data_IF_230399223969
#
_entry.id   IF_230399223969
#
_cell.length_a   1.000
_cell.length_b   1.000
_cell.length_c   1.000
_cell.angle_alpha   90.00
_cell.angle_beta   90.00
_cell.angle_gamma   90.00
#
_symmetry.space_group_name_H-M   'P 1'
#
loop_
_entity.id
_entity.type
_entity.pdbx_description
1 polymer ?
#
# COMPACT_ATOMS: atom_id res chain seq x y z
N UNK A 1 -51.98 -1.89 19.23
CA UNK A 1 -52.19 -2.38 17.98
C UNK A 1 -52.15 -3.28 17.75
N UNK A 2 -52.92 -3.73 16.61
CA UNK A 2 -53.74 -5.43 16.73
C UNK A 2 -52.23 -6.00 15.73
N UNK A 3 -52.11 -7.22 16.52
CA UNK A 3 -51.07 -8.21 16.24
C UNK A 3 -50.67 -8.10 14.92
N UNK A 4 -51.48 -8.41 13.90
CA UNK A 4 -51.33 -8.58 12.97
C UNK A 4 -50.32 -7.23 12.24
N UNK A 5 -50.62 -6.07 12.31
CA UNK A 5 -50.03 -4.63 12.02
C UNK A 5 -48.42 -4.77 12.42
N UNK A 6 -48.32 -5.45 13.62
CA UNK A 6 -47.01 -5.34 14.45
C UNK A 6 -46.44 -6.62 13.31
N UNK A 7 -46.88 -7.63 13.17
CA UNK A 7 -46.02 -8.62 12.50
C UNK A 7 -45.97 -8.02 10.84
N UNK A 8 -46.29 -7.21 10.73
CA UNK A 8 -46.44 -6.97 8.93
C UNK A 8 -45.50 -5.77 9.34
N UNK A 9 -45.31 -4.88 10.82
CA UNK A 9 -44.20 -4.11 10.81
C UNK A 9 -42.72 -4.44 11.13
N UNK A 10 -42.68 -5.74 11.64
CA UNK A 10 -41.67 -6.35 12.11
C UNK A 10 -40.79 -6.99 10.77
N UNK A 11 -41.71 -8.02 10.08
CA UNK A 11 -41.57 -8.37 8.82
C UNK A 11 -40.81 -7.61 8.05
N UNK A 12 -41.64 -6.15 7.70
CA UNK A 12 -41.03 -4.80 6.86
C UNK A 12 -39.61 -4.62 7.07
N UNK A 13 -39.13 -4.30 8.60
CA UNK A 13 -38.35 -3.81 9.36
C UNK A 13 -36.99 -5.43 9.01
N UNK A 14 -37.49 -6.62 9.25
CA UNK A 14 -36.48 -7.79 9.18
C UNK A 14 -36.14 -7.26 7.31
N UNK A 15 -36.83 -7.28 6.32
CA UNK A 15 -36.24 -7.38 5.06
C UNK A 15 -35.45 -6.11 4.83
N UNK A 16 -36.16 -5.21 5.21
CA UNK A 16 -35.31 -3.94 5.49
C UNK A 16 -34.18 -4.17 6.04
N UNK A 17 -33.62 -4.59 6.87
CA UNK A 17 -32.42 -4.78 7.59
C UNK A 17 -31.25 -5.86 6.81
N UNK A 18 -31.65 -6.82 5.83
CA UNK A 18 -31.26 -7.73 5.70
C UNK A 18 -30.73 -7.34 4.46
N UNK A 19 -31.94 -6.68 4.00
CA UNK A 19 -31.48 -5.90 2.70
C UNK A 19 -30.35 -4.93 2.43
N UNK A 20 -30.62 -3.85 3.71
CA UNK A 20 -29.07 -2.58 3.89
C UNK A 20 -28.44 -2.77 4.95
N UNK A 21 -29.29 -2.70 6.25
CA UNK A 21 -28.69 -2.74 7.43
C UNK A 21 -27.19 -3.86 7.62
N UNK A 22 -27.95 -4.85 7.21
CA UNK A 22 -26.73 -6.16 7.10
C UNK A 22 -25.94 -6.43 6.64
N UNK A 23 -25.94 -6.08 4.88
CA UNK A 23 -24.97 -5.99 4.35
C UNK A 23 -23.86 -4.73 4.48
N UNK A 24 -24.72 -3.07 4.81
CA UNK A 24 -23.62 -2.56 5.71
C UNK A 24 -22.93 -2.36 6.73
N UNK A 25 -23.44 -3.56 7.68
CA UNK A 25 -22.43 -3.82 8.94
C UNK A 25 -20.98 -4.60 8.48
N UNK A 26 -21.73 -5.26 6.98
CA UNK A 26 -20.69 -6.31 6.87
C UNK A 26 -19.27 -5.84 6.09
N UNK A 27 -20.08 -4.96 5.33
CA UNK A 27 -19.33 -4.09 4.17
C UNK A 27 -18.09 -2.96 5.44
N UNK A 28 -18.54 -2.37 6.00
CA UNK A 28 -18.23 -1.15 6.53
C UNK A 28 -17.59 -1.50 7.93
N UNK A 29 -18.30 -2.45 8.94
CA UNK A 29 -17.34 -2.95 10.11
C UNK A 29 -16.58 -3.91 9.78
N UNK A 30 -16.99 -4.63 9.23
CA UNK A 30 -16.47 -5.79 9.62
C UNK A 30 -15.25 -5.90 7.87
N UNK A 31 -15.48 -5.28 6.89
CA UNK A 31 -14.57 -5.34 6.09
C UNK A 31 -15.06 -6.51 4.99
N UNK A 32 -15.97 -7.07 5.21
CA UNK A 32 -15.78 -7.93 4.43
C UNK A 32 -16.66 -7.95 2.89
N UNK A 33 -16.48 -8.34 2.17
CA UNK A 33 -17.29 -8.17 0.51
C UNK A 33 -17.06 -6.87 0.03
N UNK A 34 -15.81 -6.13 0.60
CA UNK A 34 -15.42 -4.76 0.10
C UNK A 34 -13.41 -4.84 0.05
N UNK A 35 -12.62 -3.85 -0.16
CA UNK A 35 -11.20 -3.78 -0.01
C UNK A 35 -11.28 -1.70 0.15
N UNK A 36 -10.98 -1.94 1.54
CA UNK A 36 -10.89 -0.54 1.80
C UNK A 36 -9.44 -0.70 2.38
N UNK A 37 -8.44 -1.73 1.52
CA UNK A 37 -7.03 -1.35 1.38
C UNK A 37 -6.30 -2.31 0.76
N UNK A 38 -5.77 -2.20 -0.29
CA UNK A 38 -4.56 -2.84 -1.31
C UNK A 38 -4.00 -3.71 -0.25
N UNK A 39 -2.94 -4.58 -0.55
CA UNK A 39 -1.91 -5.32 -0.09
C UNK A 39 -0.73 -5.11 -0.71
N UNK A 40 -0.56 -4.53 -1.80
CA UNK A 40 0.82 -3.73 -2.47
C UNK A 40 1.30 -3.11 -1.56
N UNK A 41 2.82 -3.26 -1.74
CA UNK A 41 3.23 -1.80 -0.77
C UNK A 41 2.68 -0.32 -1.55
N UNK A 42 3.04 0.83 -0.71
CA UNK A 42 2.47 1.64 -1.15
C UNK A 42 0.90 2.22 -0.83
N UNK A 43 0.11 3.45 -1.21
CA UNK A 43 -1.06 4.23 -1.13
C UNK A 43 -1.23 4.34 -2.86
N UNK A 44 -2.74 4.10 -2.36
CA UNK A 44 -3.70 4.28 -3.73
C UNK A 44 -4.20 5.71 -3.16
N UNK A 45 -4.46 6.85 -4.65
CA UNK A 45 -5.25 7.84 -4.63
C UNK A 45 -6.40 7.56 -5.52
N UNK A 46 -7.51 7.92 -5.28
CA UNK A 46 -8.73 7.20 -5.78
C UNK A 46 -9.28 8.67 -5.88
N UNK A 47 -9.97 9.09 -7.35
CA UNK A 47 -10.84 10.00 -7.29
C UNK A 47 -12.35 9.53 -7.74
N UNK A 48 -13.48 9.79 -6.93
CA UNK A 48 -14.85 9.72 -7.27
C UNK A 48 -15.74 10.75 -7.67
N UNK A 49 -17.05 10.59 -8.35
CA UNK A 49 -17.69 11.36 -9.13
C UNK A 49 -17.49 12.26 -10.02
N UNK A 50 -16.32 11.92 -10.71
CA UNK A 50 -15.64 12.50 -12.43
C UNK A 50 -16.57 11.76 -13.31
N UNK A 51 -16.62 12.31 -14.67
CA UNK A 51 -15.40 13.41 -14.97
C UNK A 51 -16.32 15.12 -14.61
N UNK A 52 -15.39 15.65 -14.40
CA UNK A 52 -16.15 17.15 -14.60
C UNK A 52 -15.12 17.65 -15.72
N UNK A 53 -15.14 18.58 -16.99
CA UNK A 53 -14.57 19.20 -17.42
C UNK A 53 -13.88 20.16 -17.13
N UNK A 54 -14.22 21.03 -15.64
CA UNK A 54 -13.28 22.14 -15.17
C UNK A 54 -12.33 21.42 -14.49
N UNK A 55 -12.43 20.48 -13.56
CA UNK A 55 -11.57 19.56 -12.91
C UNK A 55 -11.23 19.12 -13.08
N UNK A 56 -11.30 17.39 -13.50
CA UNK A 56 -10.68 16.14 -14.00
C UNK A 56 -9.18 16.82 -14.85
N UNK A 57 -9.23 17.73 -16.01
CA UNK A 57 -7.72 17.90 -16.39
C UNK A 57 -6.98 18.37 -15.64
N UNK A 58 -7.46 19.02 -14.51
CA UNK A 58 -6.40 20.22 -14.12
C UNK A 58 -5.96 19.01 -12.43
N UNK A 59 -6.61 17.84 -12.10
CA UNK A 59 -6.03 16.94 -11.02
C UNK A 59 -5.09 15.89 -12.35
N UNK A 60 -5.60 15.87 -13.45
CA UNK A 60 -4.45 14.73 -14.39
C UNK A 60 -3.12 15.63 -14.61
N UNK A 61 -3.18 17.02 -14.79
CA UNK A 61 -2.14 17.89 -14.68
C UNK A 61 -1.22 17.11 -13.58
N UNK A 62 -1.92 18.04 -12.22
CA UNK A 62 -0.87 17.22 -11.21
C UNK A 62 -0.58 16.08 -10.92
N UNK A 63 -1.30 15.03 -11.19
CA UNK A 63 -0.71 13.88 -11.01
C UNK A 63 0.36 13.67 -12.29
N UNK A 64 0.14 14.02 -13.41
CA UNK A 64 1.29 13.96 -14.15
C UNK A 64 2.70 14.69 -13.57
N UNK A 65 2.66 15.77 -13.39
CA UNK A 65 3.58 16.65 -12.93
C UNK A 65 4.61 15.95 -11.81
N UNK A 66 3.69 15.00 -10.72
CA UNK A 66 4.39 14.23 -9.60
C UNK A 66 3.91 12.58 -10.03
N UNK A 67 4.48 12.35 -11.25
CA UNK A 67 4.44 11.04 -11.83
C UNK A 67 3.52 10.00 -11.14
N UNK A 68 2.24 10.41 -10.51
CA UNK A 68 1.60 9.73 -9.52
C UNK A 68 0.42 8.71 -10.63
N UNK A 69 0.28 7.91 -10.81
CA UNK A 69 -0.81 7.16 -11.47
C UNK A 69 -1.94 7.08 -10.01
N UNK A 70 -3.36 6.95 -10.87
CA UNK A 70 -4.74 6.84 -9.65
C UNK A 70 -5.71 6.43 -9.94
N UNK A 71 -6.56 5.57 -9.35
CA UNK A 71 -7.83 5.19 -10.28
C UNK A 71 -8.99 6.10 -9.98
N UNK A 72 -9.93 6.22 -11.11
CA UNK A 72 -11.05 7.29 -11.12
C UNK A 72 -12.32 6.58 -11.46
N UNK A 73 -13.08 6.76 -10.23
CA UNK A 73 -14.12 6.08 -10.17
C UNK A 73 -15.62 6.74 -10.36
N UNK A 74 -15.85 6.83 -12.14
CA UNK A 74 -16.95 7.38 -13.03
C UNK A 74 -18.00 7.00 -13.01
N UNK A 75 -18.77 8.36 -12.50
CA UNK A 75 -20.25 8.04 -12.80
C UNK A 75 -20.24 8.25 -14.18
N UNK A 76 -20.99 6.80 -14.95
CA UNK A 76 -21.33 6.35 -15.95
C UNK A 76 -22.30 7.68 -17.61
N UNK A 77 -22.99 8.02 -16.27
CA UNK A 77 -24.21 9.35 -17.18
C UNK A 77 -22.77 9.98 -16.90
N UNK A 78 -22.08 11.25 -16.52
CA UNK A 78 -21.11 12.00 -16.77
C UNK A 78 -19.97 11.65 -17.98
N UNK A 79 -19.25 10.30 -17.67
CA UNK A 79 -18.92 9.63 -18.65
C UNK A 79 -19.19 9.90 -20.38
N UNK A 80 -20.95 9.64 -20.77
CA UNK A 80 -20.84 9.38 -21.50
C UNK A 80 -21.34 10.95 -22.37
N UNK A 81 -20.99 11.89 -21.74
CA UNK A 81 -20.86 13.21 -21.96
C UNK A 81 -19.44 13.74 -22.45
N UNK A 82 -18.57 13.04 -21.94
CA UNK A 82 -17.14 13.61 -21.81
C UNK A 82 -16.20 12.23 -22.12
N UNK A 83 -16.41 11.54 -23.54
CA UNK A 83 -15.50 10.54 -24.15
C UNK A 83 -14.22 10.66 -24.27
N UNK A 84 -14.05 12.02 -24.37
CA UNK A 84 -12.45 12.36 -24.74
C UNK A 84 -11.76 12.46 -23.23
N UNK A 85 -12.35 13.16 -22.25
CA UNK A 85 -11.79 12.78 -21.01
C UNK A 85 -11.51 11.67 -20.25
N UNK A 86 -12.49 11.18 -20.81
CA UNK A 86 -12.18 8.93 -20.31
C UNK A 86 -10.72 8.85 -20.87
N UNK A 87 -11.11 8.94 -22.32
CA UNK A 87 -9.49 8.60 -23.05
C UNK A 87 -8.57 9.51 -22.91
N UNK A 88 -8.37 10.56 -21.85
CA UNK A 88 -7.11 11.53 -21.27
C UNK A 88 -6.81 10.46 -20.26
N UNK A 89 -7.60 10.47 -19.39
CA UNK A 89 -7.98 9.52 -18.02
C UNK A 89 -6.79 8.27 -18.22
N UNK A 90 -7.48 7.26 -19.47
CA UNK A 90 -6.38 6.08 -19.43
C UNK A 90 -5.28 6.42 -20.29
N UNK A 91 -5.22 7.51 -21.17
CA UNK A 91 -3.66 7.74 -21.95
C UNK A 91 -2.59 8.35 -21.19
N UNK A 92 -2.91 8.89 -20.00
CA UNK A 92 -2.10 8.89 -18.56
C UNK A 92 -1.54 7.79 -17.61
N UNK A 93 -2.50 7.13 -18.34
CA UNK A 93 -1.91 5.74 -17.44
C UNK A 93 -2.47 5.04 -16.04
N UNK A 94 -3.85 6.15 -15.72
CA UNK A 94 -4.48 5.82 -14.68
C UNK A 94 -5.37 4.64 -15.19
N UNK A 95 -6.04 4.14 -13.92
CA UNK A 95 -7.33 3.06 -14.04
C UNK A 95 -8.69 3.73 -13.76
N UNK A 96 -9.50 3.24 -15.15
CA UNK A 96 -10.85 3.42 -14.54
C UNK A 96 -11.55 2.99 -13.95
N UNK A 97 -12.21 3.01 -12.81
CA UNK A 97 -13.38 2.02 -11.61
C UNK A 97 -14.53 2.71 -12.32
N UNK A 98 -15.85 1.92 -12.01
CA UNK A 98 -17.32 2.20 -12.02
C UNK A 98 -17.87 3.02 -10.49
N UNK A 99 -18.61 4.14 -11.01
CA UNK A 99 -19.11 4.56 -9.92
C UNK A 99 -20.61 4.41 -9.96
N UNK A 100 -21.46 3.56 -10.83
CA UNK A 100 -22.68 3.42 -11.52
C UNK A 100 -22.76 3.82 -12.34
N UNK A 101 -24.60 3.99 -13.11
CA UNK A 101 -24.89 4.87 -13.87
C UNK A 101 -24.87 6.59 -13.39
N UNK A 102 -25.99 6.41 -12.11
CA UNK A 102 -26.12 7.61 -11.49
C UNK A 102 -25.51 7.53 -9.96
N UNK A 103 -25.69 8.54 -9.53
CA UNK A 103 -24.80 8.34 -8.02
C UNK A 103 -26.38 8.81 -7.20
N UNK A 104 -27.05 7.84 -7.27
CA UNK A 104 -27.64 7.13 -6.04
C UNK A 104 -27.31 6.41 -5.74
N UNK A 105 -28.27 6.23 -4.10
CA UNK A 105 -28.20 5.56 -2.84
C UNK A 105 -28.22 4.22 -3.33
N UNK A 106 -27.88 3.43 -2.81
CA UNK A 106 -28.37 1.85 -2.60
C UNK A 106 -29.37 1.81 -2.06
N UNK A 107 -29.86 2.04 -0.92
CA UNK A 107 -30.58 2.16 -0.24
C UNK A 107 -32.07 2.44 -0.89
N UNK A 108 -31.97 3.10 -1.77
CA UNK A 108 -33.49 3.67 -2.58
C UNK A 108 -33.54 2.73 -3.87
N UNK A 109 -32.84 1.93 -4.04
CA UNK A 109 -32.72 0.66 -5.08
C UNK A 109 -33.43 -0.39 -5.25
N UNK A 110 -34.67 -0.49 -6.12
CA UNK A 110 -35.11 -2.03 -5.78
C UNK A 110 -33.85 -2.94 -6.40
N UNK A 111 -33.91 -4.13 -6.29
CA UNK A 111 -33.36 -5.36 -6.35
C UNK A 111 -33.00 -5.07 -8.08
N UNK A 112 -33.99 -5.62 -8.77
CA UNK A 112 -33.54 -5.67 -10.38
C UNK A 112 -33.24 -4.50 -10.85
N UNK A 113 -33.31 -2.70 -10.08
CA UNK A 113 -33.30 -1.76 -10.73
C UNK A 113 -32.03 -1.56 -10.45
N UNK A 114 -31.50 -2.36 -9.32
CA UNK A 114 -30.04 -2.40 -8.88
C UNK A 114 -28.99 -3.31 -10.27
N UNK A 115 -29.55 -4.76 -10.63
CA UNK A 115 -28.91 -4.86 -11.60
C UNK A 115 -28.90 -4.13 -13.12
N UNK A 116 -30.28 -3.44 -13.16
CA UNK A 116 -29.95 -2.89 -14.31
C UNK A 116 -29.35 -1.56 -14.54
N UNK A 117 -29.27 -0.58 -13.93
CA UNK A 117 -28.66 0.57 -13.81
C UNK A 117 -26.57 0.04 -13.60
N UNK A 118 -26.39 -1.05 -12.97
CA UNK A 118 -24.93 -1.59 -12.85
C UNK A 118 -24.63 -2.13 -14.20
N UNK A 119 -25.76 -2.69 -14.43
CA UNK A 119 -25.46 -3.34 -15.96
C UNK A 119 -25.43 -2.64 -16.96
N UNK A 120 -26.30 -1.40 -16.95
CA UNK A 120 -25.62 -0.29 -17.86
C UNK A 120 -24.47 0.46 -17.94
N UNK A 121 -23.98 0.51 -16.79
CA UNK A 121 -22.86 1.74 -16.18
C UNK A 121 -21.95 0.34 -16.80
N UNK A 122 -21.80 -0.71 -16.85
CA UNK A 122 -20.48 -1.54 -16.74
C UNK A 122 -20.54 -1.69 -18.66
N UNK A 123 -21.81 -1.52 -19.35
CA UNK A 123 -22.02 -1.47 -20.76
C UNK A 123 -21.34 -0.32 -21.30
N UNK A 124 -21.79 0.88 -20.64
CA UNK A 124 -21.68 2.16 -21.28
C UNK A 124 -20.04 2.14 -20.77
N UNK A 125 -19.30 2.14 -19.78
CA UNK A 125 -18.32 2.33 -19.24
C UNK A 125 -17.09 1.26 -20.36
N UNK A 126 -17.37 0.12 -20.55
CA UNK A 126 -16.59 -0.82 -21.43
C UNK A 126 -16.67 -0.07 -22.92
N UNK A 127 -17.76 0.26 -23.36
CA UNK A 127 -18.07 1.28 -24.70
C UNK A 127 -16.93 2.28 -24.34
N UNK A 128 -16.68 3.16 -23.51
CA UNK A 128 -15.97 4.44 -23.27
C UNK A 128 -14.52 4.16 -23.44
N UNK A 129 -14.47 2.71 -22.46
CA UNK A 129 -12.26 2.58 -22.10
C UNK A 129 -12.00 1.29 -23.04
N UNK A 130 -13.09 0.85 -23.58
CA UNK A 130 -12.62 -0.27 -24.34
C UNK A 130 -12.28 -1.49 -23.98
N UNK A 131 -12.44 -1.34 -22.43
CA UNK A 131 -12.68 -2.41 -21.30
C UNK A 131 -13.46 -2.59 -20.62
N UNK A 132 -14.25 -4.01 -19.75
CA UNK A 132 -15.15 -3.61 -18.78
C UNK A 132 -14.22 -3.22 -17.43
N UNK A 133 -14.63 -2.76 -16.64
CA UNK A 133 -13.93 -2.25 -15.58
C UNK A 133 -14.56 -3.40 -14.17
N UNK A 134 -13.06 -3.74 -13.76
CA UNK A 134 -13.58 -5.23 -13.04
C UNK A 134 -13.51 -4.33 -11.02
N UNK A 135 -13.16 -2.71 -11.11
CA UNK A 135 -13.39 -2.35 -9.63
C UNK A 135 -14.44 -1.25 -9.65
N UNK A 136 -15.39 -1.38 -8.82
CA UNK A 136 -16.61 -0.76 -8.13
C UNK A 136 -16.64 -0.32 -6.93
N UNK A 137 -17.25 0.98 -7.12
CA UNK A 137 -17.27 1.97 -5.89
C UNK A 137 -18.89 2.38 -6.14
N UNK A 138 -19.47 2.05 -4.95
CA UNK A 138 -20.63 2.10 -4.91
C UNK A 138 -21.10 3.81 -4.19
N UNK A 139 -21.61 4.74 -4.81
CA UNK A 139 -21.99 5.79 -4.19
C UNK A 139 -22.23 6.14 -3.54
N UNK A 140 -21.67 6.70 -2.20
CA UNK A 140 -21.64 7.28 -0.51
C UNK A 140 -21.05 6.29 -0.03
N UNK A 141 -20.41 5.32 -0.71
CA UNK A 141 -19.75 3.75 0.22
C UNK A 141 -20.91 2.58 0.28
N UNK A 142 -22.56 3.62 -0.08
CA UNK A 142 -23.79 2.34 0.50
C UNK A 142 -23.93 1.00 -0.38
N UNK A 143 -24.50 0.53 0.68
CA UNK A 143 -24.45 -1.22 -0.52
C UNK A 143 -25.80 -1.12 -0.14
N UNK A 144 -26.31 -2.77 -0.57
CA UNK A 144 -27.70 -3.40 -0.48
C UNK A 144 -27.14 -4.68 -1.16
N UNK A 145 -27.94 -5.40 -0.70
CA UNK A 145 -27.54 -7.07 -0.59
C UNK A 145 -27.74 -7.56 -1.99
N UNK A 146 -28.53 -6.47 -2.96
CA UNK A 146 -28.63 -6.83 -4.67
C UNK A 146 -27.15 -6.66 -5.01
N UNK A 147 -26.88 -5.19 -4.61
CA UNK A 147 -25.57 -4.83 -5.41
C UNK A 147 -24.34 -5.71 -5.06
N UNK A 148 -24.32 -5.94 -3.88
CA UNK A 148 -23.37 -7.39 -3.10
C UNK A 148 -23.62 -8.82 -4.12
N UNK A 149 -24.61 -9.21 -4.50
CA UNK A 149 -24.83 -9.97 -5.33
C UNK A 149 -24.50 -10.04 -6.66
N UNK A 150 -24.55 -8.91 -7.07
CA UNK A 150 -24.77 -8.21 -8.25
C UNK A 150 -23.14 -8.49 -8.90
N UNK A 151 -21.88 -7.68 -7.70
CA UNK A 151 -20.94 -7.76 -7.67
C UNK A 151 -20.29 -9.19 -7.54
N UNK A 152 -20.60 -10.12 -7.10
CA UNK A 152 -20.21 -11.55 -6.94
C UNK A 152 -20.42 -12.04 -7.82
N UNK A 153 -21.34 -12.21 -8.58
CA UNK A 153 -22.17 -12.70 -9.81
C UNK A 153 -21.61 -12.59 -10.97
N UNK A 154 -21.57 -10.97 -11.12
CA UNK A 154 -20.36 -10.67 -12.39
C UNK A 154 -18.95 -10.70 -12.16
N UNK A 155 -18.43 -11.07 -10.90
CA UNK A 155 -16.98 -11.13 -10.64
C UNK A 155 -16.84 -9.55 -10.47
N UNK A 156 -17.17 -8.62 -10.08
CA UNK A 156 -16.84 -7.17 -9.56
C UNK A 156 -16.25 -7.20 -8.03
N UNK A 157 -14.63 -6.18 -8.23
CA UNK A 157 -14.17 -5.84 -7.25
C UNK A 157 -14.71 -4.66 -6.34
N UNK A 158 -15.34 -4.33 -5.64
CA UNK A 158 -15.79 -3.64 -4.27
C UNK A 158 -14.64 -2.65 -3.72
N UNK A 159 -14.34 -1.60 -4.23
CA UNK A 159 -13.44 -0.66 -3.72
C UNK A 159 -14.14 -0.02 -2.69
N UNK A 160 -13.50 -0.09 -1.23
CA UNK A 160 -13.91 1.02 -0.33
C UNK A 160 -13.11 1.83 -0.24
N UNK A 161 -12.90 2.74 0.63
CA UNK A 161 -11.54 3.54 1.63
C UNK A 161 -11.05 3.31 2.96
N UNK A 162 -9.62 3.54 3.12
CA UNK A 162 -9.57 3.72 4.56
C UNK A 162 -8.63 4.97 4.82
N UNK A 163 -8.46 5.67 4.18
CA UNK A 163 -8.39 7.66 4.65
C UNK A 163 -9.67 8.01 3.57
N UNK A 164 -10.30 9.45 4.11
CA UNK A 164 -11.06 10.29 3.53
C UNK A 164 -10.60 11.77 4.12
N UNK A 165 -10.46 13.06 3.40
CA UNK A 165 -10.25 14.09 3.40
C UNK A 165 -12.13 14.72 4.15
N UNK A 166 -12.84 14.15 4.03
CA UNK A 166 -14.16 14.93 3.48
C UNK A 166 -14.30 15.87 2.35
N UNK A 167 -13.24 15.75 1.73
CA UNK A 167 -12.77 16.64 0.63
C UNK A 167 -14.21 17.14 -0.12
N UNK A 168 -15.20 16.45 -0.12
CA UNK A 168 -16.66 17.16 -0.57
C UNK A 168 -17.15 17.97 0.02
N UNK A 169 -17.02 18.66 1.13
CA UNK A 169 -17.14 19.80 1.61
C UNK A 169 -16.52 21.13 1.87
N UNK A 170 -17.29 22.08 1.15
CA UNK A 170 -16.45 22.91 1.31
C UNK A 170 -15.76 24.40 2.12
N UNK A 171 -16.19 23.46 3.41
CA UNK A 171 -15.90 24.27 4.86
C UNK A 171 -14.09 23.42 5.05
N UNK A 172 -14.13 22.41 4.13
CA UNK A 172 -12.51 21.37 4.31
C UNK A 172 -11.52 21.82 3.76
N UNK A 173 -10.43 23.26 4.71
CA UNK A 173 -9.91 23.69 4.00
C UNK A 173 -8.36 22.56 3.20
N UNK A 174 -7.46 22.69 2.22
CA UNK A 174 -6.32 21.88 1.89
C UNK A 174 -5.71 21.01 2.79
N UNK A 175 -5.39 21.91 4.21
CA UNK A 175 -4.56 21.89 5.17
C UNK A 175 -5.64 20.63 6.03
N UNK A 176 -6.86 21.04 6.33
CA UNK A 176 -7.75 19.79 6.92
C UNK A 176 -8.05 18.88 6.22
N UNK A 177 -7.71 18.65 4.87
CA UNK A 177 -8.08 17.33 3.82
C UNK A 177 -6.78 16.84 3.83
N UNK A 178 -5.68 17.44 4.57
CA UNK A 178 -4.19 16.52 4.35
C UNK A 178 -3.77 16.15 5.51
N UNK A 179 -4.69 16.33 6.70
CA UNK A 179 -4.05 16.05 7.93
C UNK A 179 -4.91 15.12 8.46
N UNK A 180 -6.07 15.14 8.10
CA UNK A 180 -6.91 14.08 7.78
C UNK A 180 -6.50 12.68 7.05
N UNK A 181 -6.19 13.41 5.98
CA UNK A 181 -5.60 11.49 5.21
C UNK A 181 -4.25 11.15 5.60
N UNK A 182 -3.66 12.22 6.13
CA UNK A 182 -2.00 11.83 6.70
C UNK A 182 -1.93 10.79 8.07
N UNK A 183 -2.99 11.05 8.56
CA UNK A 183 -2.96 10.69 10.16
C UNK A 183 -3.77 9.15 9.99
N UNK A 184 -4.49 9.25 8.92
CA UNK A 184 -4.93 7.87 8.79
C UNK A 184 -3.94 6.84 7.45
N UNK A 185 -2.99 7.17 6.70
CA UNK A 185 -2.08 7.05 5.50
C UNK A 185 -0.97 6.03 6.53
N UNK A 186 -0.94 4.62 5.96
CA UNK A 186 0.19 3.91 5.96
C UNK A 186 0.10 3.04 4.74
N UNK A 187 0.82 1.65 4.74
CA UNK A 187 0.72 0.76 3.67
C UNK A 187 -0.52 0.56 3.47
N UNK A 188 -0.64 0.35 2.37
CA UNK A 188 -1.94 -0.23 1.36
C UNK A 188 -3.21 0.77 1.68
N UNK A 189 -2.83 2.16 2.23
CA UNK A 189 -4.08 2.67 2.32
C UNK A 189 -4.89 3.25 0.88
N UNK A 190 -5.79 3.10 0.65
CA UNK A 190 -6.88 3.57 -0.59
C UNK A 190 -7.49 4.94 0.05
N UNK A 191 -7.18 6.20 -0.70
CA UNK A 191 -7.47 7.64 -0.01
C UNK A 191 -8.79 8.00 -0.86
N UNK A 192 -9.53 8.27 -0.80
CA UNK A 192 -11.06 8.60 -1.12
C UNK A 192 -10.46 10.57 -1.35
N UNK A 193 -10.61 10.52 -2.96
CA UNK A 193 -10.75 12.30 -3.43
C UNK A 193 -11.87 12.66 -4.19
N UNK A 194 -12.17 13.29 -4.38
CA UNK A 194 -13.48 13.71 -5.70
C UNK A 194 -12.99 14.75 -6.57
N UNK A 195 -13.11 14.71 -7.54
CA UNK A 195 -12.50 15.25 -8.80
C UNK A 195 -13.74 16.14 -9.47
N UNK A 196 -15.21 15.57 -9.01
CA UNK A 196 -16.46 16.19 -9.41
C UNK A 196 -17.23 16.06 -7.85
N UNK A 197 -18.44 16.66 -7.88
CA UNK A 197 -19.84 16.67 -6.97
C UNK A 197 -19.31 17.13 -5.39
N UNK A 198 -19.83 16.94 -4.62
CA UNK A 198 -19.28 17.67 -3.19
C UNK A 198 -20.66 19.05 -3.51
N UNK A 199 -19.68 20.32 -2.47
CA UNK A 199 -20.14 21.16 -2.29
C UNK A 199 -19.59 21.86 -3.51
N UNK A 200 -20.26 22.92 -3.92
CA UNK A 200 -19.71 24.22 -4.84
C UNK A 200 -18.45 24.76 -4.35
N UNK A 201 -17.99 24.46 -5.33
CA UNK A 201 -15.90 24.79 -4.62
C UNK A 201 -14.94 23.63 -3.97
N UNK A 202 -15.59 23.24 -3.58
CA UNK A 202 -14.99 21.70 -2.76
C UNK A 202 -13.97 21.12 -3.46
N UNK A 203 -13.94 20.78 -4.91
CA UNK A 203 -12.70 20.09 -5.86
C UNK A 203 -11.61 21.19 -5.90
N UNK A 204 -12.07 22.46 -5.36
CA UNK A 204 -10.55 23.69 -5.80
C UNK A 204 -9.77 23.45 -4.28
N UNK A 205 -10.60 22.86 -3.29
CA UNK A 205 -9.69 22.82 -2.17
C UNK A 205 -9.00 21.17 -2.15
N UNK A 206 -9.59 20.67 -2.50
CA UNK A 206 -8.61 19.18 -3.26
C UNK A 206 -7.83 19.24 -4.19
N UNK A 207 -7.97 19.70 -5.41
CA UNK A 207 -6.63 20.27 -6.21
C UNK A 207 -5.58 20.93 -5.36
N UNK A 208 -5.54 21.67 -4.71
CA UNK A 208 -4.93 22.99 -3.44
C UNK A 208 -4.25 22.06 -2.59
N UNK A 209 -5.35 21.05 -2.43
CA UNK A 209 -4.34 20.04 -1.50
C UNK A 209 -3.72 18.22 -2.22
N UNK A 210 -4.02 18.05 -3.21
CA UNK A 210 -3.35 17.44 -3.88
C UNK A 210 -2.08 17.18 -4.08
N UNK A 211 -0.82 18.20 -4.17
CA UNK A 211 0.52 18.24 -4.65
C UNK A 211 1.09 18.18 -3.10
N UNK A 212 0.99 19.35 -2.25
CA UNK A 212 1.36 19.04 -0.87
C UNK A 212 1.13 17.41 0.01
N UNK A 213 -0.01 16.92 -0.28
CA UNK A 213 -0.47 15.84 0.00
C UNK A 213 0.57 14.45 -0.52
N UNK A 214 0.73 14.46 -1.60
CA UNK A 214 1.92 13.81 -2.23
C UNK A 214 2.84 13.55 -1.66
N UNK A 215 3.31 14.58 -1.95
CA UNK A 215 4.57 15.26 -1.15
C UNK A 215 5.04 14.85 -0.02
N UNK A 216 3.78 15.25 1.07
CA UNK A 216 3.73 14.98 2.89
C UNK A 216 4.15 12.86 2.50
N UNK A 217 3.24 12.63 1.54
CA UNK A 217 3.18 10.55 1.66
C UNK A 217 4.37 10.13 1.29
N UNK A 218 5.05 10.50 0.16
CA UNK A 218 6.30 10.37 -0.41
C UNK A 218 7.11 10.77 0.95
N UNK A 219 7.28 12.18 1.59
CA UNK A 219 8.90 12.66 1.82
C UNK A 219 8.79 11.97 3.23
N UNK A 220 7.76 12.49 3.84
CA UNK A 220 7.34 12.41 5.63
C UNK A 220 6.99 10.84 5.93
N UNK A 221 5.89 10.40 5.21
CA UNK A 221 5.75 8.95 5.33
C UNK A 221 6.47 8.22 5.00
N UNK A 222 7.32 8.58 4.39
CA UNK A 222 8.15 7.34 3.07
C UNK A 222 6.96 6.47 2.56
N UNK A 223 5.85 6.36 2.12
CA UNK A 223 5.41 5.56 0.95
C UNK A 223 5.23 5.79 0.02
N UNK A 224 5.06 4.77 -1.01
CA UNK A 224 5.17 5.02 -2.45
C UNK A 224 3.85 5.15 -2.74
N UNK A 225 3.83 6.03 -3.56
CA UNK A 225 2.14 6.35 -4.79
C UNK A 225 2.14 5.29 -5.48
N UNK A 226 1.01 4.23 -5.76
CA UNK A 226 1.12 3.48 -6.48
C UNK A 226 -0.12 2.93 -7.02
N UNK A 227 -0.56 2.09 -8.27
CA UNK A 227 -2.41 2.06 -9.00
C UNK A 227 -2.50 1.30 -8.00
N UNK A 228 -3.76 1.04 -7.39
CA UNK A 228 -4.94 0.57 -7.83
C UNK A 228 -4.57 -1.39 -8.06
N UNK A 229 -3.92 -2.08 -7.28
CA UNK A 229 -3.78 -3.46 -7.26
C UNK A 229 -4.11 -3.97 -6.61
N UNK A 230 -5.20 -5.35 -6.72
CA UNK A 230 -6.21 -6.45 -5.36
C UNK A 230 -5.05 -7.46 -5.47
N UNK A 231 -4.32 -8.21 -5.03
CA UNK A 231 -3.67 -9.51 -5.40
C UNK A 231 -5.31 -10.73 -5.62
N UNK A 232 -4.71 -11.55 -6.20
CA UNK A 232 -5.68 -13.15 -6.41
C UNK A 232 -5.67 -13.82 -5.18
N UNK A 233 -5.67 -13.05 -3.81
CA UNK A 233 -5.32 -14.10 -3.04
C UNK A 233 -7.12 -14.83 -2.22
N UNK A 234 -6.96 -15.98 -1.55
CA UNK A 234 -8.21 -16.07 -0.65
C UNK A 234 -8.21 -15.79 0.35
N UNK A 235 -9.69 -15.66 0.77
CA UNK A 235 -9.95 -14.69 2.11
C UNK A 235 -8.70 -14.96 3.49
N UNK A 236 -8.93 -16.29 3.51
CA UNK A 236 -8.02 -17.07 4.82
C UNK A 236 -6.70 -15.92 4.44
N UNK A 237 -5.89 -16.32 3.70
CA UNK A 237 -4.55 -15.76 2.96
C UNK A 237 -4.30 -14.16 3.75
N UNK A 238 -5.71 -13.42 3.13
CA UNK A 238 -5.84 -12.08 3.56
C UNK A 238 -5.53 -12.18 5.01
N UNK A 239 -6.77 -12.85 5.71
CA UNK A 239 -6.87 -12.59 6.88
C UNK A 239 -5.75 -12.69 7.57
N UNK A 240 -4.72 -13.88 7.37
CA UNK A 240 -3.23 -14.17 7.76
C UNK A 240 -2.46 -12.84 7.49
N UNK A 241 -2.17 -12.68 6.82
CA UNK A 241 -1.26 -10.85 6.28
C UNK A 241 -1.57 -9.84 6.77
N UNK A 242 -2.72 -9.91 7.26
CA UNK A 242 -3.91 -8.77 8.23
C UNK A 242 -3.07 -8.85 9.25
N UNK A 243 -2.94 -10.46 10.07
CA UNK A 243 -2.36 -10.28 10.94
C UNK A 243 -1.38 -10.01 11.31
N UNK A 244 -0.39 -10.58 10.56
CA UNK A 244 1.16 -10.33 9.88
C UNK A 244 1.38 -9.00 10.30
N UNK A 245 0.46 -8.31 9.48
CA UNK A 245 1.31 -6.86 8.93
C UNK A 245 0.83 -5.83 10.50
N UNK A 246 -0.31 -6.19 11.06
CA UNK A 246 -0.53 -5.75 12.66
C UNK A 246 0.96 -6.04 13.54
N UNK A 247 1.44 -7.30 13.64
CA UNK A 247 2.56 -7.60 14.11
C UNK A 247 3.79 -7.18 13.56
N UNK A 248 4.31 -7.05 12.93
CA UNK A 248 5.04 -6.16 11.71
C UNK A 248 5.37 -4.37 12.29
N UNK A 249 4.45 -4.16 12.12
CA UNK A 249 4.03 -2.45 12.40
C UNK A 249 4.04 -2.50 14.11
N UNK A 250 3.67 -3.59 14.87
CA UNK A 250 3.94 -3.31 16.85
C UNK A 250 5.56 -3.72 16.38
N UNK A 251 6.04 -4.21 16.26
CA UNK A 251 7.03 -4.69 16.40
C UNK A 251 8.35 -3.71 16.13
N UNK A 252 7.88 -3.13 14.89
CA UNK A 252 8.48 -1.56 13.86
C UNK A 252 8.67 -0.51 15.11
N UNK A 253 7.31 -0.29 15.60
CA UNK A 253 7.17 0.41 16.68
C UNK A 253 7.85 0.41 17.73
N UNK A 254 7.95 -0.37 18.38
CA UNK A 254 8.58 -1.12 20.12
C UNK A 254 10.15 -1.12 19.42
N UNK A 255 10.87 -1.53 18.25
CA UNK A 255 12.24 -1.21 17.85
C UNK A 255 12.66 0.11 17.41
N UNK A 256 12.10 1.09 16.85
CA UNK A 256 12.03 2.65 16.48
C UNK A 256 12.13 2.08 15.02
N UNK A 257 12.16 0.77 14.15
CA UNK A 257 12.72 0.48 12.66
C UNK A 257 12.04 1.43 11.90
N UNK A 258 12.73 2.43 10.95
CA UNK A 258 12.43 3.90 10.20
C UNK A 258 12.83 3.47 8.94
N UNK A 259 11.94 3.87 7.79
CA UNK A 259 12.43 3.73 6.59
C UNK A 259 13.39 4.98 5.85
N UNK A 260 14.21 4.13 4.96
CA UNK A 260 15.03 5.48 4.26
C UNK A 260 14.36 5.96 3.76
N UNK A 261 13.24 5.85 2.71
CA UNK A 261 12.82 6.88 1.28
C UNK A 261 11.33 5.89 1.31
N UNK A 262 10.60 6.18 0.13
CA UNK A 262 9.52 5.71 -0.22
C UNK A 262 9.75 4.05 -1.20
N UNK A 263 11.03 4.04 -1.73
CA UNK A 263 10.91 2.59 -2.29
C UNK A 263 12.58 1.83 -1.72
N UNK A 264 13.04 2.35 -0.77
CA UNK A 264 14.40 1.35 -0.22
C UNK A 264 14.01 -0.08 0.26
N UNK A 265 14.58 -0.84 -0.41
CA UNK A 265 14.05 -2.39 0.91
C UNK A 265 14.92 -2.51 1.87
N UNK A 266 15.29 -1.49 2.60
CA UNK A 266 15.60 -1.57 3.62
C UNK A 266 14.88 -0.65 5.08
N UNK A 267 15.17 -0.75 6.16
CA UNK A 267 15.12 -0.07 6.85
C UNK A 267 15.87 -0.05 8.22
N UNK A 268 16.03 1.01 8.90
CA UNK A 268 17.41 0.79 10.16
C UNK A 268 16.39 1.06 11.47
N UNK A 269 17.41 0.12 12.13
CA UNK A 269 17.39 0.79 13.86
C UNK A 269 18.59 0.73 14.50
N UNK A 270 18.62 1.49 15.64
CA UNK A 270 19.63 1.26 16.51
C UNK A 270 19.34 -0.05 18.05
N UNK A 271 20.43 -0.82 18.10
CA UNK A 271 20.63 -1.33 19.20
C UNK A 271 21.46 -1.71 19.76
N UNK A 272 21.59 -2.49 21.05
CA UNK A 272 23.14 -2.82 21.69
C UNK A 272 22.94 -4.22 21.00
N UNK A 273 24.64 -4.33 20.88
CA UNK A 273 25.13 -5.40 20.05
C UNK A 273 25.42 -6.50 21.13
N UNK A 274 24.72 -7.61 20.66
CA UNK A 274 24.82 -9.08 21.70
C UNK A 274 25.78 -10.36 21.19
N UNK A 275 26.25 -10.01 20.52
CA UNK A 275 27.11 -11.28 19.66
C UNK A 275 28.72 -10.73 20.09
N UNK A 276 29.76 -12.22 19.46
CA UNK A 276 30.91 -12.12 19.51
C UNK A 276 31.92 -10.67 18.65
N UNK A 277 32.86 -9.80 19.22
CA UNK A 277 33.68 -9.30 18.72
C UNK A 277 33.62 -9.49 16.99
N UNK A 278 33.78 -8.29 16.65
CA UNK A 278 33.86 -7.81 15.53
C UNK A 278 34.88 -7.08 14.91
N UNK A 279 35.77 -7.43 14.09
CA UNK A 279 36.87 -6.82 13.85
C UNK A 279 36.94 -6.74 12.35
N UNK A 280 37.65 -5.14 11.93
CA UNK A 280 37.64 -4.99 10.38
C UNK A 280 38.42 -5.92 10.30
N UNK A 281 38.54 -5.87 8.53
CA UNK A 281 40.28 -6.26 8.25
C UNK A 281 41.09 -5.93 8.03
N UNK A 282 41.35 -5.08 8.34
CA UNK A 282 42.78 -4.36 9.23
C UNK A 282 43.33 -4.99 11.15
N UNK A 283 42.06 -5.85 11.05
CA UNK A 283 42.25 -6.18 12.56
C UNK A 283 41.57 -5.24 14.11
N UNK A 284 41.33 -4.19 13.13
CA UNK A 284 40.56 -3.06 14.37
C UNK A 284 39.15 -3.74 15.03
N UNK A 285 39.10 -3.66 16.34
CA UNK A 285 37.50 -3.64 16.80
C UNK A 285 36.32 -2.86 16.46
N UNK A 286 35.70 -3.29 15.74
CA UNK A 286 34.25 -2.45 15.24
C UNK A 286 33.00 -2.59 16.27
N UNK A 287 33.18 -3.52 17.15
CA UNK A 287 32.06 -3.63 17.66
C UNK A 287 32.15 -4.92 18.95
N UNK A 288 31.69 -4.69 20.20
CA UNK A 288 32.11 -5.80 21.53
C UNK A 288 30.49 -5.28 21.83
N UNK A 289 30.24 -6.37 22.62
CA UNK A 289 29.02 -6.35 23.38
C UNK A 289 28.34 -5.55 24.58
N UNK A 290 27.26 -5.05 23.69
CA UNK A 290 26.80 -4.08 24.59
C UNK A 290 26.80 -2.47 24.01
N UNK A 291 28.14 -2.77 22.91
CA UNK A 291 28.07 -1.23 21.79
C UNK A 291 26.83 -0.96 21.25
N UNK A 292 26.05 0.19 20.70
CA UNK A 292 25.52 0.94 19.98
C UNK A 292 25.58 0.69 18.40
N UNK A 293 24.39 -0.67 18.01
CA UNK A 293 24.51 -0.84 16.52
C UNK A 293 23.51 -0.35 15.36
N UNK A 294 24.17 0.33 13.86
CA UNK A 294 22.95 0.50 13.13
C UNK A 294 22.10 -1.74 13.03
N UNK A 295 20.97 -1.23 12.99
CA UNK A 295 20.34 -2.79 12.56
C UNK A 295 19.38 -2.27 11.25
N UNK A 296 20.13 -3.46 9.82
CA UNK A 296 19.44 -3.37 8.91
C UNK A 296 18.24 -4.58 8.90
N UNK A 297 17.35 -3.90 8.30
CA UNK A 297 16.22 -4.57 8.26
C UNK A 297 15.55 -4.48 6.74
N UNK A 298 15.02 -6.10 6.45
CA UNK A 298 14.13 -5.84 4.89
C UNK A 298 13.02 -5.57 5.06
N UNK A 299 12.47 -4.72 4.53
CA UNK A 299 10.92 -3.90 4.06
C UNK A 299 10.32 -4.87 3.58
N UNK A 300 9.88 -6.23 4.04
CA UNK A 300 9.07 -6.94 3.62
C UNK A 300 7.76 -7.01 2.82
N UNK A 301 7.43 -5.31 3.25
CA UNK A 301 6.15 -5.05 2.13
C UNK A 301 6.97 -5.14 1.06
N UNK A 302 7.66 -4.08 0.65
CA UNK A 302 8.37 -3.89 -0.56
C UNK A 302 9.25 -4.79 -0.89
N UNK A 303 9.07 -5.95 -0.19
CA UNK A 303 9.96 -7.15 -1.41
C UNK A 303 8.82 -8.09 -1.70
N UNK A 304 7.75 -7.64 -1.93
CA UNK A 304 6.35 -8.86 -2.04
C UNK A 304 6.89 -8.45 -3.69
N UNK A 305 7.56 -9.88 -4.06
CA UNK A 305 7.36 -10.70 -5.86
C UNK A 305 6.33 -11.31 -5.88
N UNK A 306 5.20 -10.66 -6.57
CA UNK A 306 3.90 -11.60 -7.69
C UNK A 306 4.89 -12.52 -8.92
N UNK A 307 4.70 -13.65 -8.07
CA UNK A 307 4.78 -14.86 -9.22
C UNK A 307 6.16 -14.99 -9.95
N UNK A 308 7.50 -15.00 -9.20
CA UNK A 308 9.01 -15.05 -8.81
C UNK A 308 9.48 -16.58 -8.65
N UNK A 309 9.75 -17.15 -9.16
CA UNK A 309 10.72 -18.28 -8.75
C UNK A 309 12.00 -17.84 -8.24
N UNK A 310 12.48 -19.03 -7.04
CA UNK A 310 13.57 -18.43 -5.54
C UNK A 310 14.82 -18.07 -6.25
N UNK A 311 15.17 -18.55 -7.91
CA UNK A 311 16.81 -17.98 -7.99
C UNK A 311 16.41 -16.71 -9.05
N UNK A 312 14.95 -16.44 -9.55
CA UNK A 312 14.97 -14.59 -9.79
C UNK A 312 14.39 -14.28 -8.45
N UNK A 313 14.20 -14.48 -7.25
CA UNK A 313 13.44 -14.09 -6.01
C UNK A 313 15.24 -13.64 -5.42
N UNK A 314 16.24 -14.22 -5.34
CA UNK A 314 17.17 -14.04 -4.61
C UNK A 314 18.51 -13.54 -5.72
N UNK A 315 18.46 -13.55 -7.21
CA UNK A 315 19.02 -12.24 -7.84
C UNK A 315 18.12 -11.08 -8.07
N UNK A 316 16.89 -10.97 -7.99
CA UNK A 316 15.94 -9.54 -7.62
C UNK A 316 16.42 -9.18 -6.67
N UNK A 317 16.62 -9.87 -4.96
CA UNK A 317 17.01 -9.59 -4.21
C UNK A 317 18.14 -8.90 -4.03
N UNK A 318 19.08 -9.37 -4.79
CA UNK A 318 20.50 -9.07 -4.60
C UNK A 318 20.50 -7.74 -5.47
N UNK A 319 20.12 -7.51 -6.64
CA UNK A 319 19.76 -6.23 -7.35
C UNK A 319 19.26 -5.16 -6.86
N UNK A 320 18.23 -5.82 -6.19
CA UNK A 320 16.87 -4.21 -5.11
C UNK A 320 18.05 -3.98 -4.06
N UNK A 321 18.72 -4.55 -3.37
CA UNK A 321 19.50 -4.34 -2.10
C UNK A 321 21.00 -3.58 -2.67
N UNK A 322 21.49 -3.73 -4.01
CA UNK A 322 22.31 -3.38 -4.46
C UNK A 322 21.92 -1.61 -4.81
N UNK A 323 21.00 -1.60 -5.55
CA UNK A 323 19.84 -0.52 -6.23
C UNK A 323 19.50 0.27 -4.78
N UNK A 324 19.42 -0.36 -3.60
CA UNK A 324 18.78 0.43 -2.55
C UNK A 324 20.07 1.05 -1.47
N UNK A 325 21.23 0.16 -1.63
CA UNK A 325 22.86 0.50 -0.81
C UNK A 325 22.86 2.74 -1.10
N UNK A 326 22.92 2.84 -2.01
CA UNK A 326 23.38 4.09 -2.27
C UNK A 326 22.79 5.45 -1.38
N UNK A 327 21.30 4.66 -1.33
CA UNK A 327 20.22 5.79 -1.11
C UNK A 327 20.38 5.17 1.08
N UNK A 328 20.48 4.23 1.19
CA UNK A 328 21.08 3.62 2.90
C UNK A 328 21.85 4.53 2.99
N UNK A 329 23.23 4.90 2.18
CA UNK A 329 24.46 5.25 2.88
C UNK A 329 24.11 6.59 2.76
N UNK A 330 24.17 7.47 1.44
CA UNK A 330 23.24 8.37 1.76
C UNK A 330 22.54 9.31 3.19
N UNK A 331 21.68 8.44 3.47
CA UNK A 331 20.17 8.63 4.51
C UNK A 331 21.55 8.19 5.99
N UNK A 332 22.29 7.48 6.12
CA UNK A 332 23.42 7.33 6.92
C UNK A 332 24.22 8.26 7.29
N UNK A 333 25.08 8.93 6.54
CA UNK A 333 25.83 10.23 6.08
C UNK A 333 25.16 11.37 6.70
N UNK A 334 23.69 11.61 6.29
CA UNK A 334 23.23 12.43 6.68
C UNK A 334 22.11 12.58 7.98
N UNK A 335 22.16 12.09 8.66
CA UNK A 335 21.29 11.58 9.70
C UNK A 335 22.42 11.37 11.07
N UNK A 336 22.50 12.52 11.93
CA UNK A 336 23.06 12.70 13.44
C UNK A 336 22.68 11.80 13.86
N UNK A 337 21.49 10.69 14.18
CA UNK A 337 21.35 9.33 14.86
C UNK A 337 22.16 8.35 14.68
N UNK A 338 23.42 8.47 13.08
CA UNK A 338 23.92 7.46 12.82
C UNK A 338 25.51 7.85 13.38
N UNK A 339 25.38 8.94 13.51
CA UNK A 339 27.03 9.48 13.87
C UNK A 339 27.90 8.85 14.86
N UNK A 340 27.71 8.16 15.47
CA UNK A 340 28.55 7.06 16.37
C UNK A 340 28.84 5.94 16.05
N UNK A 341 27.67 5.21 15.17
CA UNK A 341 27.73 4.21 14.93
C UNK A 341 28.62 3.68 14.38
N UNK A 342 29.41 2.68 14.43
CA UNK A 342 30.86 2.36 13.94
C UNK A 342 30.71 0.56 12.76
N UNK A 343 29.58 0.17 12.93
CA UNK A 343 29.08 -0.74 12.40
C UNK A 343 27.50 -1.09 12.26
N UNK A 344 27.05 -1.73 10.69
CA UNK A 344 25.51 -1.90 10.74
C UNK A 344 25.83 -3.67 10.05
N UNK A 345 24.25 -4.31 10.81
CA UNK A 345 24.42 -5.56 10.54
C UNK A 345 22.46 -5.78 10.44
N UNK A 346 22.65 -7.07 10.10
CA UNK A 346 21.39 -7.83 9.69
C UNK A 346 21.52 -9.05 10.15
N UNK A 347 20.43 -9.71 9.95
CA UNK A 347 20.56 -11.13 10.76
C UNK A 347 19.65 -11.87 9.40
N UNK A 348 20.42 -13.11 8.67
CA UNK A 348 19.72 -13.62 7.46
C UNK A 348 19.70 -14.90 7.16
N UNK A 349 18.58 -15.87 6.69
CA UNK A 349 19.06 -16.63 6.03
C UNK A 349 19.50 -16.99 4.89
N UNK A 350 18.77 -15.52 4.29
CA UNK A 350 19.57 -15.05 2.72
C UNK A 350 20.81 -14.12 2.74
N UNK A 351 22.24 -15.32 2.91
CA UNK A 351 23.70 -14.66 3.41
C UNK A 351 24.19 -14.82 1.57
N UNK A 352 23.69 -15.82 0.80
CA UNK A 352 24.52 -16.00 -0.49
C UNK A 352 24.70 -14.25 -1.47
N UNK A 353 25.86 -14.29 -1.84
CA UNK A 353 25.94 -13.25 -2.67
C UNK A 353 26.01 -11.53 -1.70
N UNK A 354 26.07 -11.43 -0.55
CA UNK A 354 26.36 -10.50 0.10
C UNK A 354 27.67 -10.16 0.32
N UNK A 355 28.54 -10.73 0.22
CA UNK A 355 30.17 -10.28 -0.16
C UNK A 355 30.08 -9.74 -1.17
N UNK A 356 29.72 -9.70 -2.59
CA UNK A 356 29.68 -8.96 -3.27
C UNK A 356 29.16 -7.45 -3.04
N UNK A 357 28.63 -7.50 -1.96
CA UNK A 357 27.61 -6.22 -2.07
C UNK A 357 28.55 -5.24 -0.71
N UNK A 358 30.01 -6.04 -0.09
CA UNK A 358 30.98 -5.32 0.45
C UNK A 358 30.24 -5.92 1.94
N UNK A 359 29.95 -7.07 2.52
CA UNK A 359 28.92 -7.27 3.34
C UNK A 359 30.02 -8.45 4.09
N UNK A 360 30.55 -8.79 5.07
CA UNK A 360 31.11 -9.36 5.85
C UNK A 360 29.92 -10.29 6.35
N UNK A 361 30.33 -12.19 6.79
CA UNK A 361 28.95 -12.92 6.95
C UNK A 361 29.84 -13.71 8.28
N UNK A 362 29.26 -13.56 9.45
CA UNK A 362 29.68 -14.66 10.28
C UNK A 362 28.29 -15.28 11.45
N UNK A 363 28.47 -16.16 11.90
CA UNK A 363 27.85 -17.63 12.79
C UNK A 363 26.65 -16.57 13.79
N UNK A 364 25.65 -17.08 13.22
CA UNK A 364 24.32 -16.00 14.76
C UNK A 364 24.91 -16.96 15.48
N UNK A 365 25.25 -16.73 16.88
CA UNK A 365 25.84 -17.79 17.85
C UNK A 365 24.56 -17.37 19.19
N UNK A 366 23.54 -16.77 18.98
CA UNK A 366 22.69 -16.39 19.76
C UNK A 366 22.13 -18.69 20.12
N UNK A 367 21.08 -18.66 21.55
CA UNK A 367 20.53 -19.44 21.79
C UNK A 367 19.28 -19.78 20.62
N UNK A 368 18.59 -18.73 20.88
CA UNK A 368 17.40 -18.92 19.86
C UNK A 368 17.42 -18.63 18.12
N UNK A 369 18.74 -18.97 17.61
CA UNK A 369 19.25 -19.44 16.30
C UNK A 369 17.54 -20.07 15.69
N UNK A 370 17.41 -21.23 15.82
CA UNK A 370 16.44 -22.07 15.00
C UNK A 370 14.98 -21.51 15.01
N UNK A 371 14.60 -20.45 16.22
CA UNK A 371 13.22 -19.87 16.49
C UNK A 371 13.33 -18.78 15.70
N UNK A 372 14.90 -18.13 15.29
CA UNK A 372 14.70 -16.59 14.19
C UNK A 372 14.54 -17.40 12.65
N UNK A 373 15.42 -18.18 12.78
CA UNK A 373 15.57 -19.17 11.60
C UNK A 373 13.53 -19.79 10.60
N UNK A 374 12.94 -20.33 11.89
CA UNK A 374 12.19 -20.35 11.83
C UNK A 374 10.92 -19.61 11.62
N UNK A 375 10.94 -18.47 11.64
CA UNK A 375 10.26 -16.75 11.86
C UNK A 375 10.68 -15.92 10.59
N UNK A 376 11.86 -16.18 10.06
CA UNK A 376 12.21 -15.86 8.61
C UNK A 376 11.74 -16.67 7.62
N UNK A 377 11.27 -18.00 7.91
CA UNK A 377 11.06 -18.99 6.83
C UNK A 377 9.23 -18.53 6.85
N UNK A 378 8.73 -18.04 7.95
CA UNK A 378 7.44 -17.72 8.28
C UNK A 378 7.22 -16.48 7.09
N UNK A 379 7.90 -15.56 7.26
CA UNK A 379 8.13 -14.18 6.63
C UNK A 379 8.01 -14.61 5.52
N UNK A 380 9.14 -15.38 4.84
CA UNK A 380 8.95 -15.33 3.21
C UNK A 380 8.24 -15.93 2.90
N UNK A 381 7.06 -17.17 3.37
CA UNK A 381 5.97 -17.37 2.70
C UNK A 381 4.91 -16.64 2.55
N UNK A 382 4.86 -15.25 4.05
CA UNK A 382 3.79 -14.62 3.69
C UNK A 382 4.20 -14.13 2.54
N UNK A 383 5.14 -13.39 1.96
CA UNK A 383 5.61 -12.70 0.99
C UNK A 383 5.68 -13.51 -0.04
N UNK A 384 6.04 -14.03 -0.61
CA UNK A 384 6.51 -15.19 -1.65
C UNK A 384 5.70 -16.30 -1.53
N UNK A 385 4.39 -16.59 -1.52
CA UNK A 385 3.53 -17.82 -1.25
C UNK A 385 3.86 -19.16 -2.33
N UNK A 386 4.11 -19.12 -3.37
CA UNK A 386 4.95 -19.32 -4.76
C UNK A 386 6.09 -20.26 -4.08
N UNK A 387 6.89 -19.69 -2.93
CA UNK A 387 7.84 -20.52 -3.08
C UNK A 387 7.82 -21.11 -0.97
N UNK A 388 6.75 -21.66 -1.14
CA UNK A 388 6.32 -22.77 -0.28
C UNK A 388 7.29 -24.07 0.23
N UNK A 389 7.72 -25.01 -1.12
CA UNK A 389 8.38 -25.44 -1.71
C UNK A 389 9.85 -25.31 -1.08
N UNK A 390 10.73 -24.15 -1.41
CA UNK A 390 11.39 -22.87 -1.58
C UNK A 390 12.18 -22.54 -0.56
N UNK A 391 11.35 -22.12 1.18
CA UNK A 391 12.06 -21.86 2.25
C UNK A 391 12.71 -23.35 2.54
N UNK A 392 12.47 -24.60 2.18
CA UNK A 392 13.40 -25.75 2.69
C UNK A 392 14.39 -25.67 2.93
N UNK A 393 15.16 -25.09 1.67
CA UNK A 393 16.50 -25.25 1.05
C UNK A 393 16.97 -23.75 1.74
N UNK A 394 16.60 -23.09 2.30
CA UNK A 394 17.13 -21.84 3.37
C UNK A 394 17.98 -22.15 4.36
N UNK A 395 18.04 -23.42 4.66
CA UNK A 395 18.93 -24.34 6.26
C UNK A 395 17.44 -23.78 7.32
N UNK A 396 18.42 -23.73 8.35
CA UNK A 396 17.60 -23.43 9.82
C UNK A 396 18.27 -22.33 10.72
N UNK A 397 19.93 -22.01 10.40
CA UNK A 397 20.75 -21.15 11.04
C UNK A 397 20.98 -20.03 10.20
N UNK A 398 20.55 -18.47 10.65
CA UNK A 398 20.63 -17.21 9.99
C UNK A 398 21.83 -16.94 10.19
N UNK A 399 22.57 -15.96 9.56
CA UNK A 399 24.18 -15.52 9.56
C UNK A 399 23.55 -14.16 9.90
N UNK A 400 24.89 -13.63 10.37
CA UNK A 400 24.91 -12.25 10.72
C UNK A 400 25.53 -11.55 9.14
N UNK A 401 25.23 -10.91 8.71
CA UNK A 401 25.57 -10.26 7.81
C UNK A 401 26.08 -8.28 8.34
N UNK A 402 27.06 -8.08 8.08
CA UNK A 402 27.27 -6.77 8.76
C UNK A 402 28.63 -6.00 7.89
N UNK A 403 28.46 -4.57 7.56
CA UNK A 403 29.69 -3.74 7.18
C UNK A 403 29.90 -2.54 8.35
N UNK A 404 31.18 -2.09 7.95
CA UNK A 404 31.59 -1.16 8.79
C UNK A 404 31.09 0.48 8.06
N UNK A 405 30.56 0.92 8.90
CA UNK A 405 29.96 2.66 8.45
C UNK A 405 31.16 3.18 7.42
N UNK A 406 32.51 3.12 7.62
CA UNK A 406 33.62 3.10 6.58
C UNK A 406 33.73 2.96 5.07
N UNK A 407 33.20 1.49 5.07
CA UNK A 407 33.09 0.50 4.04
C UNK A 407 31.73 1.05 3.49
N UNK A 408 30.72 0.64 3.83
CA UNK A 408 29.32 0.98 3.38
C UNK A 408 29.56 2.65 2.70
N UNK A 409 30.06 3.60 3.53
CA UNK A 409 30.14 4.59 2.77
C UNK A 409 31.24 4.99 1.81
N UNK A 410 31.94 4.40 1.91
CA UNK A 410 33.03 4.59 1.05
C UNK A 410 32.82 3.65 -0.59
N UNK A 411 32.04 2.69 -0.12
CA UNK A 411 31.65 2.03 -1.77
C UNK A 411 30.34 2.67 -2.04
N UNK A 412 29.30 3.33 -1.34
CA UNK A 412 28.14 3.44 -1.83
C UNK A 412 27.16 4.84 -1.45
N UNK A 413 28.54 5.80 -0.95
CA UNK A 413 28.37 7.31 -1.18
C UNK A 413 29.18 7.55 -2.12
N UNK A 414 28.54 8.14 -3.68
CA UNK A 414 28.78 8.25 -4.69
C UNK A 414 30.54 9.73 -3.90
N UNK A 415 31.44 9.62 -4.58
CA UNK A 415 31.81 10.38 -5.15
C UNK A 415 31.86 11.26 -6.25
N UNK A 416 31.23 12.49 -5.64
CA UNK A 416 30.89 13.39 -6.42
C UNK A 416 32.23 14.25 -7.35
N UNK A 417 32.92 14.06 -8.13
CA UNK A 417 33.61 14.49 -9.17
C UNK A 417 34.18 13.79 -10.50
N UNK A 418 34.71 14.80 -10.81
CA UNK A 418 35.65 14.44 -12.28
C UNK A 418 34.73 13.04 -13.23
N UNK A 419 33.64 13.25 -14.11
CA UNK A 419 33.77 13.48 -15.24
C UNK A 419 32.16 14.23 -15.79
N UNK A 420 32.42 15.29 -16.10
CA UNK A 420 32.28 16.52 -17.35
C UNK A 420 32.88 17.15 -18.06
N UNK A 421 33.66 16.47 -18.85
CA UNK A 421 34.72 17.32 -19.51
C UNK A 421 34.03 17.20 -21.49
#
# INVERSE_FOLDING_TARGET
MPTTLLYTFIVAISVFAVYTLIPELFVHFFGIGSWKRHYSPGVTLTFDDGPDPRYTPRFLTVLAEQNVRACFFLVAEKAEKQPELVKSILDHGHTVGSHGYRHRHAWLMPPLKTWDLWNKAMEEMRRLTGQEPVYVRAPWGGVNLSFLLWCHFKGKKLISWSADGRDWRIERTPNHIMQRITGRTKEGTIVLLHDSGGDEGAPENTLAALKPLIMKIQKELKLPLVPLQLPGWSLPKRIGFRVWEKWEHFYGQRKQITRIDEHNIFRLGLTRYHGPELFNENGELIASAGDMIGEIHLDNTRFQSFGANIQKIGYNALKQARLSLPALASYISLNPGYKDIKVFLGVTLINRGVKGLGFNVTEFTNGNAGFIGFMQKIVYRVYNPSAKKDTEKLGTKPKVVWISKDALLEKYLTKKSSTQG
#
